data_IF_250941117335
#
_entry.id   IF_250941117335
#
_cell.length_a   1.000
_cell.length_b   1.000
_cell.length_c   1.000
_cell.angle_alpha   90.00
_cell.angle_beta   90.00
_cell.angle_gamma   90.00
#
_symmetry.space_group_name_H-M   'P 1'
#
loop_
_entity.id
_entity.type
_entity.pdbx_description
1 polymer ?
#
# COMPACT_ATOMS: atom_id res chain seq x y z
N UNK A 1 12.72 -2.42 -18.11
CA UNK A 1 11.29 -1.58 -17.46
C UNK A 1 10.68 -2.26 -16.96
N UNK A 2 10.48 -3.45 -16.41
CA UNK A 2 10.04 -4.54 -15.14
C UNK A 2 10.42 -4.19 -14.01
N UNK A 3 11.84 -4.04 -13.47
CA UNK A 3 12.34 -4.02 -12.58
C UNK A 3 12.06 -2.40 -12.16
N UNK A 4 11.87 -1.37 -12.95
CA UNK A 4 11.65 0.18 -12.06
C UNK A 4 10.27 0.21 -11.98
N UNK A 5 9.04 -0.66 -12.57
CA UNK A 5 7.57 -1.14 -11.15
C UNK A 5 7.93 -1.70 -10.47
N UNK A 6 8.71 -2.46 -10.14
CA UNK A 6 9.04 -2.88 -9.17
C UNK A 6 9.61 -1.97 -7.72
N UNK A 7 10.70 -1.11 -8.04
CA UNK A 7 10.99 -0.35 -7.19
C UNK A 7 9.86 0.85 -6.99
N UNK A 8 9.09 1.00 -7.66
CA UNK A 8 7.91 1.85 -7.94
C UNK A 8 6.37 1.57 -7.04
N UNK A 9 6.30 0.58 -7.17
CA UNK A 9 5.79 -0.71 -6.23
C UNK A 9 5.94 -0.30 -4.76
N UNK A 10 7.34 -0.32 -4.55
CA UNK A 10 7.78 -0.82 -3.30
C UNK A 10 8.20 0.89 -2.64
N UNK A 11 8.53 1.66 -3.42
CA UNK A 11 8.14 2.83 -2.62
C UNK A 11 6.76 3.85 -2.48
N UNK A 12 5.70 3.34 -3.30
CA UNK A 12 5.04 3.39 -3.23
C UNK A 12 3.95 2.79 -2.11
N UNK A 13 4.59 1.46 -1.84
CA UNK A 13 4.44 1.03 -0.32
C UNK A 13 4.82 1.93 0.78
N UNK A 14 6.31 2.15 0.60
CA UNK A 14 6.49 2.66 1.78
C UNK A 14 5.87 4.41 2.05
N UNK A 15 5.76 5.18 1.05
CA UNK A 15 5.01 6.05 0.98
C UNK A 15 3.48 5.91 1.51
N UNK A 16 2.58 4.99 2.06
CA UNK A 16 1.05 4.61 1.81
C UNK A 16 1.68 4.57 3.31
N UNK A 17 2.69 3.63 3.98
CA UNK A 17 2.82 3.99 5.52
C UNK A 17 3.25 5.09 6.08
N UNK A 18 3.84 6.20 5.40
CA UNK A 18 4.17 7.70 5.78
C UNK A 18 2.94 8.55 5.85
N UNK A 19 2.17 8.38 4.70
CA UNK A 19 1.06 9.18 4.52
C UNK A 19 -0.12 8.51 5.09
N UNK A 20 -0.14 8.92 6.54
CA UNK A 20 -1.49 8.06 7.57
C UNK A 20 -2.89 8.37 6.46
N UNK A 21 -3.55 7.88 5.68
CA UNK A 21 -4.36 8.37 5.06
C UNK A 21 -4.71 8.65 3.84
N UNK A 22 -3.09 8.53 2.95
CA UNK A 22 -3.25 8.43 1.65
C UNK A 22 -3.04 6.89 1.04
N UNK A 23 -2.71 6.57 2.39
CA UNK A 23 -2.49 4.78 1.94
C UNK A 23 -3.72 3.80 1.22
N UNK A 24 -4.90 4.23 1.29
CA UNK A 24 -6.26 3.59 0.75
C UNK A 24 -5.91 3.70 -0.68
N UNK A 25 -4.93 4.85 -1.21
CA UNK A 25 -4.43 5.23 -2.92
C UNK A 25 -3.35 4.40 -2.89
N UNK A 26 -2.58 4.87 -2.47
CA UNK A 26 -0.98 3.95 -2.75
C UNK A 26 -1.02 3.00 -2.45
N UNK A 27 -1.16 1.86 -1.26
CA UNK A 27 -1.06 0.53 -0.89
C UNK A 27 -1.82 -0.30 -2.67
N UNK A 28 -2.74 0.11 -3.10
CA UNK A 28 -3.35 -0.65 -4.14
C UNK A 28 -2.63 -0.55 -5.49
N UNK A 29 -2.25 0.59 -5.97
CA UNK A 29 -1.40 1.16 -6.70
C UNK A 29 0.02 0.63 -6.97
N UNK A 30 0.44 0.12 -5.29
CA UNK A 30 1.59 -0.91 -5.20
C UNK A 30 1.41 -1.96 -5.73
N UNK A 31 0.51 -2.53 -5.26
CA UNK A 31 0.33 -3.95 -5.65
C UNK A 31 -0.22 -4.16 -6.84
N UNK A 32 -0.49 -3.06 -8.01
CA UNK A 32 -0.64 -3.04 -9.25
C UNK A 32 0.53 -2.94 -9.94
N UNK A 33 1.41 -2.14 -9.86
CA UNK A 33 3.14 -2.44 -9.83
C UNK A 33 3.78 -3.12 -9.95
N UNK A 34 3.62 -4.39 -8.40
CA UNK A 34 4.31 -5.14 -8.12
C UNK A 34 3.89 -6.25 -8.98
N UNK A 35 2.72 -6.68 -9.00
CA UNK A 35 2.02 -7.28 -10.09
C UNK A 35 2.64 -7.28 -11.24
N UNK A 36 2.24 -6.14 -12.40
CA UNK A 36 2.65 -5.80 -13.46
C UNK A 36 4.31 -6.08 -13.64
N UNK A 37 4.97 -6.17 -12.56
CA UNK A 37 6.43 -5.85 -12.66
C UNK A 37 7.25 -7.62 -12.78
N UNK A 38 5.60 -8.47 -12.54
CA UNK A 38 5.77 -10.02 -12.33
C UNK A 38 7.76 -10.34 -12.33
N UNK A 39 8.19 -10.12 -11.08
CA UNK A 39 8.95 -10.47 -9.89
C UNK A 39 8.34 -11.09 -8.74
N UNK A 40 8.41 -12.63 -9.01
CA UNK A 40 8.03 -13.24 -7.73
C UNK A 40 8.47 -13.95 -6.64
N UNK A 41 9.35 -13.03 -6.10
CA UNK A 41 10.59 -13.67 -4.87
C UNK A 41 9.98 -13.17 -3.93
N UNK A 42 10.74 -13.43 -2.54
CA UNK A 42 10.45 -13.62 -0.94
C UNK A 42 10.04 -11.83 -0.79
N UNK A 43 10.90 -11.12 -1.40
CA UNK A 43 10.28 -9.82 -1.46
C UNK A 43 9.19 -9.03 -1.92
N UNK A 44 8.63 -9.99 -2.57
CA UNK A 44 6.95 -9.29 -3.65
C UNK A 44 6.12 -9.96 -2.32
N UNK A 45 6.49 -11.04 -1.85
CA UNK A 45 5.30 -11.69 -1.10
C UNK A 45 5.03 -11.07 0.27
N UNK A 46 6.70 -10.51 1.24
CA UNK A 46 6.78 -9.14 1.90
C UNK A 46 6.07 -8.12 1.53
N UNK A 47 6.19 -7.49 0.62
CA UNK A 47 5.58 -6.40 0.37
C UNK A 47 3.83 -6.73 -0.19
N UNK A 48 3.47 -7.67 -0.26
CA UNK A 48 1.51 -7.97 -0.23
C UNK A 48 1.25 -8.00 0.91
N UNK A 49 1.84 -8.65 1.62
CA UNK A 49 1.60 -8.27 3.76
C UNK A 49 1.36 -7.17 3.71
N UNK A 50 2.52 -6.02 3.65
CA UNK A 50 2.77 -5.46 4.33
C UNK A 50 1.79 -4.63 3.48
N UNK A 51 1.09 -4.28 2.32
CA UNK A 51 0.38 -3.70 1.57
C UNK A 51 -1.07 -3.90 2.21
N UNK A 52 -1.22 -5.16 2.44
CA UNK A 52 -2.78 -5.51 3.28
C UNK A 52 -3.04 -5.12 4.51
N UNK A 53 -1.57 -4.76 5.21
CA UNK A 53 -2.01 -4.59 6.50
C UNK A 53 -1.75 -3.32 6.73
N UNK A 54 -0.99 -2.12 6.14
CA UNK A 54 -1.18 -0.91 5.89
C UNK A 54 -2.70 -0.26 5.07
N UNK A 55 -3.26 -0.90 4.23
CA UNK A 55 -4.27 -0.57 3.75
C UNK A 55 -5.18 -0.55 4.74
N UNK A 56 -5.23 -1.89 5.45
CA UNK A 56 -6.52 -2.40 6.38
C UNK A 56 -6.12 -1.00 7.78
N UNK A 57 -4.95 -0.92 7.95
CA UNK A 57 -4.89 0.55 9.33
C UNK A 57 -5.17 1.94 8.50
N UNK A 58 -5.09 2.19 7.06
CA UNK A 58 -5.63 3.23 6.53
C UNK A 58 -7.09 3.18 6.43
N UNK A 59 -7.77 2.22 6.36
CA UNK A 59 -9.24 2.36 6.19
C UNK A 59 -9.68 2.56 7.91
N UNK A 60 -8.74 2.02 8.62
CA UNK A 60 -9.19 1.60 10.21
C UNK A 60 -9.27 3.08 10.87
N UNK A 61 -8.14 4.07 10.31
CA UNK A 61 -8.05 5.22 10.60
C UNK A 61 -9.06 6.08 9.83
N UNK A 62 -9.45 5.72 8.88
CA UNK A 62 -10.27 6.51 8.10
C UNK A 62 -11.54 6.50 8.37
N UNK A 63 -12.19 5.43 8.74
CA UNK A 63 -13.67 5.26 9.64
C UNK A 63 -13.04 6.31 11.07
N UNK A 64 -12.48 5.79 11.76
CA UNK A 64 -12.67 6.04 13.08
C UNK A 64 -12.68 7.50 13.08
N UNK A 65 -11.99 8.10 12.32
CA UNK A 65 -12.00 9.76 12.05
C UNK A 65 -12.90 10.39 11.65
N UNK A 66 -14.36 9.44 10.67
CA UNK A 66 -15.30 9.84 9.76
C UNK A 66 -16.22 9.77 11.55
N UNK A 67 -16.31 8.28 11.98
CA UNK A 67 -16.90 8.30 13.36
C UNK A 67 -16.66 9.48 14.60
N UNK A 68 -15.70 10.05 14.75
CA UNK A 68 -15.36 11.08 15.57
C UNK A 68 -16.00 11.97 15.10
N UNK A 69 -16.22 12.43 14.12
CA UNK A 69 -16.88 13.96 13.46
C UNK A 69 -17.79 13.68 13.72
N UNK A 70 -18.76 12.47 13.51
CA UNK A 70 -20.41 12.62 13.45
C UNK A 70 -21.20 12.62 14.89
N UNK A 71 -20.21 12.43 16.13
CA UNK A 71 -20.07 12.65 17.51
C UNK A 71 -20.20 13.84 17.99
#
# INVERSE_FOLDING_TARGET
MRLWLFYFGLAACVLGYIFVGLGIVLFPISIFCLMYAGVYNIGFWIMIVGNILGFSMSLFLVVEKIATMLV
#
